data_IF_980395647954
#
_entry.id   IF_980395647954
#
_cell.length_a   1.000
_cell.length_b   1.000
_cell.length_c   1.000
_cell.angle_alpha   90.00
_cell.angle_beta   90.00
_cell.angle_gamma   90.00
#
_symmetry.space_group_name_H-M   'P 1'
#
loop_
_entity.id
_entity.type
_entity.pdbx_description
1 polymer ?
#
# COMPACT_ATOMS: atom_id res chain seq x y z
N UNK A 1 82.16 1.09 -25.96
CA UNK A 1 81.39 1.66 -26.57
C UNK A 1 80.23 1.96 -26.14
N UNK A 2 79.51 2.66 -26.17
CA UNK A 2 78.23 2.90 -25.32
C UNK A 2 76.82 2.37 -25.26
N UNK A 3 76.57 1.49 -24.09
CA UNK A 3 75.12 0.69 -24.05
C UNK A 3 74.67 2.02 -24.00
N UNK A 4 74.60 2.93 -23.58
CA UNK A 4 73.66 3.77 -22.49
C UNK A 4 73.05 4.88 -24.38
N UNK A 5 73.54 4.98 -25.32
CA UNK A 5 73.71 5.17 -26.97
C UNK A 5 72.24 4.93 -27.44
N UNK A 6 72.43 3.15 -27.65
CA UNK A 6 71.46 2.40 -27.69
C UNK A 6 70.44 2.63 -27.23
N UNK A 7 70.12 2.60 -26.20
CA UNK A 7 68.99 3.04 -25.01
C UNK A 7 67.97 4.04 -25.68
N UNK A 8 68.85 5.42 -25.59
CA UNK A 8 68.19 6.65 -26.09
C UNK A 8 67.87 6.50 -27.95
N UNK A 9 68.54 5.89 -28.41
CA UNK A 9 67.83 5.71 -29.70
C UNK A 9 67.00 4.87 -29.91
N UNK A 10 66.44 3.20 -29.07
CA UNK A 10 65.24 2.94 -29.15
C UNK A 10 63.91 3.50 -28.24
N UNK A 11 64.55 4.10 -27.20
CA UNK A 11 63.50 5.28 -26.47
C UNK A 11 63.01 6.29 -27.65
N UNK A 12 64.00 7.12 -28.40
CA UNK A 12 63.61 7.88 -29.51
C UNK A 12 62.51 7.68 -30.13
N UNK A 13 62.70 6.24 -31.34
CA UNK A 13 62.04 4.91 -31.31
C UNK A 13 61.17 5.34 -31.53
N UNK A 14 60.76 4.97 -30.45
CA UNK A 14 59.56 4.43 -29.28
C UNK A 14 58.44 5.52 -28.96
N UNK A 15 59.18 6.93 -29.45
CA UNK A 15 58.34 7.85 -28.77
C UNK A 15 57.58 8.77 -30.19
N UNK A 16 58.39 8.17 -31.56
CA UNK A 16 57.83 8.47 -32.66
C UNK A 16 56.91 8.23 -33.35
N UNK A 17 56.73 6.92 -32.55
CA UNK A 17 55.83 5.61 -32.83
C UNK A 17 54.56 5.97 -32.58
N UNK A 18 54.33 6.36 -31.11
CA UNK A 18 53.36 6.98 -30.13
C UNK A 18 52.55 8.31 -30.95
N UNK A 19 53.22 9.12 -31.44
CA UNK A 19 53.01 10.32 -32.44
C UNK A 19 52.21 10.12 -33.76
N UNK A 20 52.03 9.04 -34.30
CA UNK A 20 51.20 8.32 -35.28
C UNK A 20 49.78 8.00 -35.15
N UNK A 21 49.24 7.91 -33.77
CA UNK A 21 48.02 7.30 -33.78
C UNK A 21 46.86 8.75 -34.17
N UNK A 22 47.40 8.48 -35.47
CA UNK A 22 46.18 9.49 -36.15
C UNK A 22 45.22 8.53 -35.87
N UNK A 23 44.32 9.18 -34.93
CA UNK A 23 42.68 8.32 -35.29
C UNK A 23 41.73 8.46 -36.12
N UNK A 24 41.71 7.26 -36.42
CA UNK A 24 41.01 6.51 -37.72
C UNK A 24 39.72 7.89 -37.70
N UNK A 25 39.52 8.53 -38.97
CA UNK A 25 38.28 8.90 -39.15
C UNK A 25 37.37 8.24 -39.03
N UNK A 26 36.14 8.49 -38.19
CA UNK A 26 34.67 8.09 -37.88
C UNK A 26 33.84 7.89 -38.68
N UNK A 27 33.45 9.21 -39.45
CA UNK A 27 32.70 9.48 -40.61
C UNK A 27 33.30 11.10 -41.61
N UNK A 28 32.86 10.77 -42.71
CA UNK A 28 33.09 11.70 -44.20
C UNK A 28 32.09 12.39 -43.94
N UNK A 29 30.84 12.03 -43.95
CA UNK A 29 29.62 12.80 -43.90
C UNK A 29 28.68 12.30 -42.97
N UNK A 30 27.28 13.24 -42.23
CA UNK A 30 26.90 12.93 -40.93
C UNK A 30 25.69 11.37 -41.18
N UNK A 31 25.77 11.03 -42.56
CA UNK A 31 24.42 9.75 -42.58
C UNK A 31 25.87 8.78 -42.01
N UNK A 32 27.00 8.63 -42.36
CA UNK A 32 27.98 7.57 -42.03
C UNK A 32 27.75 7.24 -40.57
N UNK A 33 27.62 8.46 -39.84
CA UNK A 33 27.37 8.19 -37.93
C UNK A 33 25.89 7.17 -38.32
N UNK A 34 26.14 6.50 -36.56
CA UNK A 34 25.02 5.70 -36.22
C UNK A 34 23.84 6.50 -35.64
N UNK A 35 22.85 6.22 -35.81
CA UNK A 35 21.79 7.32 -35.71
C UNK A 35 21.50 7.13 -33.87
N UNK A 36 21.60 7.92 -33.09
CA UNK A 36 21.05 7.49 -31.69
C UNK A 36 19.86 8.90 -31.42
N UNK A 37 18.80 7.95 -30.55
CA UNK A 37 17.30 8.25 -30.30
C UNK A 37 17.44 9.98 -29.90
N UNK A 38 16.26 10.79 -30.41
CA UNK A 38 16.60 12.01 -29.89
C UNK A 38 18.12 12.74 -29.55
N UNK A 39 18.95 12.24 -30.69
CA UNK A 39 20.33 13.41 -30.75
C UNK A 39 20.24 13.65 -32.40
N UNK A 40 20.99 15.10 -32.58
CA UNK A 40 21.35 15.14 -33.79
C UNK A 40 22.56 15.16 -33.95
N UNK A 41 22.85 14.20 -35.52
CA UNK A 41 24.24 13.83 -35.59
C UNK A 41 24.96 15.14 -36.61
N UNK A 42 25.90 15.18 -36.45
CA UNK A 42 26.79 15.61 -37.34
C UNK A 42 27.95 15.20 -36.95
N UNK A 43 29.06 14.97 -38.74
CA UNK A 43 29.69 14.64 -39.23
C UNK A 43 31.12 16.07 -38.87
N UNK A 44 31.96 16.10 -37.80
CA UNK A 44 32.45 17.52 -37.31
C UNK A 44 33.81 17.02 -37.06
N UNK A 45 35.08 17.92 -38.01
CA UNK A 45 36.45 17.02 -37.56
C UNK A 45 36.92 15.66 -37.99
N UNK A 46 35.63 14.88 -38.94
CA UNK A 46 35.81 13.23 -39.18
C UNK A 46 35.34 12.88 -37.65
N UNK A 47 34.92 13.30 -36.73
CA UNK A 47 34.50 12.89 -35.53
C UNK A 47 32.60 12.87 -35.81
N UNK A 48 32.18 12.00 -35.63
CA UNK A 48 30.17 11.98 -35.20
C UNK A 48 30.37 12.34 -33.74
N UNK A 49 29.93 13.78 -33.98
CA UNK A 49 29.40 14.67 -32.83
C UNK A 49 27.78 14.74 -32.66
N UNK A 50 27.29 14.01 -31.91
CA UNK A 50 25.75 14.19 -30.75
C UNK A 50 25.16 15.54 -30.64
N UNK A 51 24.35 15.83 -30.62
CA UNK A 51 23.50 16.86 -29.99
C UNK A 51 22.20 16.37 -29.26
N UNK A 52 22.43 16.29 -28.15
CA UNK A 52 20.78 15.91 -27.45
C UNK A 52 19.68 16.92 -28.00
N UNK A 53 18.77 16.63 -28.37
CA UNK A 53 17.34 17.00 -29.16
C UNK A 53 16.65 17.39 -28.12
N UNK A 54 15.80 18.59 -27.40
CA UNK A 54 15.60 18.96 -26.15
C UNK A 54 14.28 18.77 -25.98
N UNK A 55 13.74 18.14 -24.86
CA UNK A 55 12.30 17.90 -24.83
C UNK A 55 11.84 16.14 -25.59
N UNK A 56 13.13 15.62 -25.68
CA UNK A 56 13.21 13.84 -26.25
C UNK A 56 13.26 12.89 -25.81
N UNK A 57 12.89 12.01 -25.40
CA UNK A 57 12.87 10.85 -24.21
C UNK A 57 14.12 9.79 -25.17
N UNK A 58 15.39 9.64 -24.28
CA UNK A 58 16.11 9.15 -24.42
C UNK A 58 17.83 9.83 -24.59
N UNK A 59 17.73 11.25 -24.53
CA UNK A 59 18.53 12.02 -24.79
C UNK A 59 19.61 12.24 -24.01
N UNK A 60 19.41 11.17 -22.51
CA UNK A 60 20.37 11.41 -21.22
C UNK A 60 19.71 12.82 -20.92
N UNK A 61 19.01 13.79 -21.08
CA UNK A 61 18.76 15.07 -19.92
C UNK A 61 17.54 14.61 -19.24
N UNK A 62 17.29 15.01 -18.15
CA UNK A 62 16.23 15.50 -17.50
C UNK A 62 15.24 16.51 -17.73
N UNK A 63 14.56 16.89 -18.91
CA UNK A 63 13.89 17.58 -19.54
C UNK A 63 12.46 17.85 -18.48
N UNK A 64 11.82 19.14 -18.16
CA UNK A 64 11.00 18.68 -17.32
C UNK A 64 9.53 18.85 -18.54
N UNK A 65 9.40 18.27 -19.80
CA UNK A 65 8.71 18.13 -20.33
C UNK A 65 9.51 16.97 -21.48
N UNK A 66 9.28 15.31 -21.61
CA UNK A 66 10.03 14.40 -22.38
C UNK A 66 8.50 14.18 -23.54
N UNK A 67 8.66 14.38 -24.53
CA UNK A 67 7.72 13.70 -25.48
C UNK A 67 6.46 14.55 -25.60
N UNK A 68 6.00 15.87 -25.00
CA UNK A 68 5.13 16.58 -24.79
C UNK A 68 4.30 15.96 -23.59
N UNK A 69 4.99 15.03 -22.60
CA UNK A 69 4.27 14.71 -21.35
C UNK A 69 5.13 15.75 -20.01
N UNK A 70 4.65 15.36 -18.68
CA UNK A 70 5.90 15.88 -18.00
C UNK A 70 7.18 14.95 -17.92
N UNK A 71 8.53 15.22 -17.46
CA UNK A 71 9.34 14.68 -17.61
C UNK A 71 9.58 14.01 -16.28
N UNK A 72 9.18 12.03 -16.22
CA UNK A 72 9.26 11.50 -15.16
C UNK A 72 9.67 9.78 -15.46
N UNK A 73 9.85 9.21 -14.49
CA UNK A 73 10.30 8.05 -14.18
C UNK A 73 9.08 6.80 -15.13
N UNK A 74 7.83 7.49 -15.52
CA UNK A 74 6.33 6.78 -15.91
C UNK A 74 6.09 7.39 -17.32
N UNK A 75 6.85 8.49 -17.81
CA UNK A 75 6.63 8.84 -19.03
C UNK A 75 8.11 9.05 -19.73
N UNK A 76 8.79 8.95 -19.03
CA UNK A 76 10.30 8.71 -20.14
C UNK A 76 11.54 7.97 -19.03
N UNK A 77 11.18 6.55 -18.59
CA UNK A 77 12.70 5.71 -18.32
C UNK A 77 13.69 6.18 -18.88
N UNK A 78 13.36 6.03 -19.74
CA UNK A 78 14.47 6.11 -20.27
C UNK A 78 16.15 7.03 -20.13
N UNK A 79 15.48 8.19 -19.75
CA UNK A 79 16.56 9.45 -18.99
C UNK A 79 16.18 9.66 -17.39
N UNK A 80 15.06 8.68 -16.82
CA UNK A 80 14.76 9.21 -15.41
C UNK A 80 15.06 7.70 -14.95
N UNK A 81 15.37 6.29 -15.03
CA UNK A 81 15.21 5.65 -15.22
C UNK A 81 13.79 4.75 -14.69
N UNK A 82 13.42 3.65 -14.86
CA UNK A 82 12.13 2.98 -14.50
C UNK A 82 11.53 3.13 -12.45
N UNK A 83 9.98 3.52 -13.21
CA UNK A 83 9.37 3.35 -11.96
C UNK A 83 9.21 2.09 -11.75
N UNK A 84 9.92 1.02 -10.98
CA UNK A 84 9.62 -0.29 -10.36
C UNK A 84 10.55 -0.60 -9.43
N UNK A 85 9.82 -1.55 -8.78
CA UNK A 85 10.78 -2.05 -7.46
C UNK A 85 10.46 -2.02 -6.08
N UNK A 86 11.00 -2.87 -5.21
CA UNK A 86 10.66 -2.64 -3.71
C UNK A 86 10.79 -1.80 -2.80
N UNK A 87 9.69 -1.45 -2.55
CA UNK A 87 9.83 0.04 -1.12
C UNK A 87 11.38 -0.17 -0.57
N UNK A 88 12.46 0.07 -0.17
CA UNK A 88 13.37 0.41 0.93
C UNK A 88 13.19 1.23 2.50
N UNK A 89 12.52 0.20 2.89
CA UNK A 89 12.09 1.06 4.88
C UNK A 89 13.29 0.93 5.17
N UNK A 90 13.40 2.16 6.13
CA UNK A 90 14.45 2.00 6.86
C UNK A 90 14.20 2.04 8.27
N UNK A 91 14.76 1.09 9.26
CA UNK A 91 14.51 1.26 10.47
C UNK A 91 15.66 1.09 11.26
N UNK A 92 16.14 2.52 11.58
CA UNK A 92 16.93 3.14 12.35
C UNK A 92 18.17 2.73 11.51
N UNK A 93 19.48 2.12 11.88
CA UNK A 93 20.61 1.85 11.00
C UNK A 93 20.50 1.04 9.20
N UNK A 94 19.45 0.27 9.73
CA UNK A 94 19.13 -0.43 8.49
C UNK A 94 18.27 -0.12 7.74
N UNK A 95 18.56 -0.77 6.01
CA UNK A 95 17.46 -0.43 5.15
C UNK A 95 16.69 -2.10 5.29
N UNK A 96 15.60 -2.35 5.21
CA UNK A 96 14.73 -3.85 4.66
C UNK A 96 13.85 -3.31 3.87
N UNK A 97 13.71 -4.77 2.58
CA UNK A 97 12.45 -4.35 1.70
C UNK A 97 11.53 -4.19 2.31
N UNK A 98 10.01 -3.58 1.79
CA UNK A 98 9.23 -3.54 1.79
C UNK A 98 9.02 -5.23 1.63
N UNK A 99 7.79 -5.56 2.31
CA UNK A 99 7.31 -6.53 1.98
C UNK A 99 6.35 -6.75 0.65
N UNK A 100 5.20 -6.05 0.54
CA UNK A 100 4.35 -5.94 -0.58
C UNK A 100 4.44 -4.46 -1.16
N UNK A 101 4.96 -3.43 -0.92
CA UNK A 101 5.06 -2.07 -1.63
C UNK A 101 6.27 -2.03 -2.29
N UNK A 102 5.68 -1.77 -3.63
CA UNK A 102 6.45 -1.20 -4.99
C UNK A 102 5.98 -0.34 -5.58
N UNK A 103 7.01 0.25 -6.21
CA UNK A 103 7.09 1.62 -7.21
C UNK A 103 6.23 1.35 -8.11
N UNK A 104 5.41 2.24 -8.34
CA UNK A 104 4.65 1.57 -9.93
C UNK A 104 3.79 3.08 -10.88
N UNK A 105 3.55 2.74 -12.08
CA UNK A 105 3.40 4.12 -12.14
C UNK A 105 1.78 4.15 -12.55
N UNK A 106 1.18 5.03 -11.99
CA UNK A 106 -0.30 5.11 -11.81
C UNK A 106 -0.17 6.54 -12.60
N UNK A 107 -1.40 6.92 -13.57
CA UNK A 107 -1.57 8.42 -14.03
C UNK A 107 -0.41 9.47 -14.41
N UNK A 108 0.57 8.82 -15.22
CA UNK A 108 2.01 9.34 -15.50
C UNK A 108 2.82 9.74 -14.30
N UNK A 109 2.21 9.06 -13.25
CA UNK A 109 3.45 9.60 -11.61
C UNK A 109 3.79 8.17 -11.64
N UNK A 110 4.84 8.04 -10.92
CA UNK A 110 5.15 7.33 -9.79
C UNK A 110 4.96 7.62 -8.29
N UNK A 111 3.56 6.43 -7.98
CA UNK A 111 3.54 5.91 -6.89
C UNK A 111 3.91 4.78 -5.95
N UNK A 112 3.60 5.23 -4.89
CA UNK A 112 4.11 3.99 -3.91
C UNK A 112 2.83 3.29 -3.38
N UNK A 113 2.39 1.73 -4.16
CA UNK A 113 1.37 1.03 -3.49
C UNK A 113 1.57 -0.47 -3.71
N UNK A 114 0.67 -1.33 -3.55
CA UNK A 114 0.62 -2.80 -3.74
C UNK A 114 -0.32 -3.24 -5.06
N UNK A 115 0.56 -4.08 -6.03
CA UNK A 115 -0.45 -4.72 -7.14
C UNK A 115 -0.93 -5.02 -6.55
N UNK A 116 -2.08 -4.93 -8.08
CA UNK A 116 -3.45 -5.52 -7.64
C UNK A 116 -3.72 -7.31 -7.51
N UNK A 117 -2.63 -7.57 -8.56
CA UNK A 117 -2.34 -9.26 -7.71
C UNK A 117 -2.22 -9.65 -6.53
N UNK A 118 -1.23 -8.98 -5.95
CA UNK A 118 -0.51 -9.12 -4.45
C UNK A 118 -1.88 -8.91 -3.37
N UNK A 119 -2.96 -8.51 -3.99
CA UNK A 119 -3.96 -7.92 -2.87
C UNK A 119 -5.25 -9.44 -3.16
N UNK A 120 -5.37 -9.46 -1.83
CA UNK A 120 -6.97 -10.56 -1.83
C UNK A 120 -7.35 -10.12 -0.64
N UNK A 121 -9.04 -10.16 -0.74
CA UNK A 121 -10.18 -10.41 0.01
C UNK A 121 -10.00 -11.24 0.94
N UNK A 122 -10.01 -11.11 2.66
CA UNK A 122 -9.64 -11.88 3.70
C UNK A 122 -11.28 -12.01 4.66
N UNK A 123 -12.18 -12.71 4.51
CA UNK A 123 -13.39 -13.39 5.53
C UNK A 123 -12.91 -13.77 6.27
N UNK A 124 -13.44 -13.32 7.67
CA UNK A 124 -13.79 -13.90 9.12
C UNK A 124 -15.00 -13.84 9.31
N UNK A 125 -14.91 -15.01 10.09
CA UNK A 125 -16.80 -15.14 10.54
C UNK A 125 -16.20 -15.91 12.22
N UNK A 126 -17.03 -15.57 13.20
CA UNK A 126 -17.22 -15.52 13.97
C UNK A 126 -18.77 -15.62 14.46
N UNK A 127 -18.90 -16.67 15.47
CA UNK A 127 -19.90 -16.92 16.21
C UNK A 127 -20.00 -16.81 17.69
N UNK A 128 -20.92 -16.08 18.13
CA UNK A 128 -20.72 -15.63 19.54
C UNK A 128 -21.67 -15.69 20.61
N UNK A 129 -21.99 -16.93 21.12
CA UNK A 129 -23.02 -16.91 22.39
C UNK A 129 -23.20 -15.58 24.10
N UNK A 130 -23.77 -15.51 23.11
CA UNK A 130 -24.11 -14.24 24.92
C UNK A 130 -25.45 -14.75 26.00
N UNK A 131 -25.77 -14.09 26.92
CA UNK A 131 -26.36 -14.95 27.81
C UNK A 131 -27.60 -15.04 27.15
N UNK A 132 -28.36 -14.06 26.69
CA UNK A 132 -30.15 -14.17 26.18
C UNK A 132 -30.06 -14.17 24.59
N UNK A 133 -28.62 -14.01 23.67
CA UNK A 133 -28.91 -14.18 21.92
C UNK A 133 -27.79 -14.83 21.79
N UNK A 134 -27.36 -14.93 20.68
CA UNK A 134 -26.01 -15.30 19.61
C UNK A 134 -26.26 -14.50 18.46
N UNK A 135 -24.86 -14.46 18.25
CA UNK A 135 -24.88 -13.42 17.13
C UNK A 135 -23.82 -14.33 15.91
N UNK A 136 -23.58 -13.93 14.60
CA UNK A 136 -22.55 -14.30 13.95
C UNK A 136 -22.18 -13.04 13.18
N UNK A 137 -20.70 -12.49 13.26
CA UNK A 137 -20.08 -11.72 13.12
C UNK A 137 -19.38 -12.24 11.89
N UNK A 138 -19.83 -11.53 10.42
CA UNK A 138 -18.44 -11.74 9.64
C UNK A 138 -17.61 -10.24 9.07
N UNK A 139 -16.80 -10.67 9.08
CA UNK A 139 -15.29 -8.89 8.75
C UNK A 139 -14.58 -9.67 7.27
N UNK A 140 -15.15 -8.53 6.62
CA UNK A 140 -14.11 -8.79 5.34
C UNK A 140 -13.35 -7.41 4.98
N UNK A 141 -12.20 -7.85 4.24
CA UNK A 141 -11.24 -6.79 3.79
C UNK A 141 -10.27 -7.20 3.28
N UNK A 142 -9.42 -6.20 2.68
CA UNK A 142 -8.16 -6.61 1.61
C UNK A 142 -7.25 -7.34 2.44
N UNK A 143 -6.22 -7.83 1.84
CA UNK A 143 -4.73 -7.93 2.92
C UNK A 143 -3.98 -8.20 1.57
N UNK A 144 -3.24 -7.01 1.86
CA UNK A 144 -2.09 -5.96 2.39
C UNK A 144 -3.40 -5.25 2.59
N UNK A 145 -3.98 -4.20 3.79
CA UNK A 145 -4.74 -3.46 4.02
C UNK A 145 -4.37 -2.05 3.87
N UNK A 146 -4.89 -1.45 2.53
CA UNK A 146 -4.61 0.02 2.50
C UNK A 146 -5.87 1.05 3.15
N UNK A 147 -4.59 1.92 3.67
CA UNK A 147 -5.28 2.97 4.74
C UNK A 147 -6.26 3.97 4.26
N UNK A 148 -5.84 4.17 2.95
CA UNK A 148 -6.31 5.06 2.55
C UNK A 148 -7.82 5.04 1.61
N UNK A 149 -7.80 4.01 1.54
CA UNK A 149 -9.12 3.40 0.49
C UNK A 149 -9.78 2.47 1.33
N UNK A 150 -9.16 1.38 1.31
CA UNK A 150 -9.63 0.29 2.16
C UNK A 150 -11.06 0.44 3.51
N UNK A 151 -11.95 0.04 3.67
CA UNK A 151 -12.43 -0.56 4.47
C UNK A 151 -12.66 -1.90 5.43
N UNK A 152 -12.90 -2.02 6.50
CA UNK A 152 -13.34 -2.94 6.55
C UNK A 152 -14.88 -3.04 7.30
N UNK A 153 -15.90 -4.10 6.30
CA UNK A 153 -16.96 -4.63 6.15
C UNK A 153 -17.54 -5.61 7.09
N UNK A 154 -18.43 -4.55 8.36
CA UNK A 154 -19.21 -6.16 8.85
C UNK A 154 -20.32 -6.15 8.53
N UNK A 155 -20.40 -7.84 8.75
CA UNK A 155 -21.75 -8.19 8.60
C UNK A 155 -22.59 -8.73 10.10
N UNK A 156 -22.86 -8.22 10.97
CA UNK A 156 -23.54 -9.07 12.15
C UNK A 156 -24.94 -9.42 11.81
N UNK A 157 -25.18 -10.49 12.39
CA UNK A 157 -26.68 -11.38 11.83
C UNK A 157 -27.13 -11.77 13.63
N UNK A 158 -28.29 -12.03 13.76
CA UNK A 158 -28.83 -12.27 14.81
C UNK A 158 -29.15 -14.09 14.73
N UNK A 159 -28.52 -15.27 15.21
CA UNK A 159 -28.57 -16.35 14.84
C UNK A 159 -29.58 -17.27 16.20
N UNK A 160 -29.37 -17.15 17.11
CA UNK A 160 -30.59 -17.31 17.65
C UNK A 160 -31.05 -16.38 19.13
N UNK A 161 -32.09 -16.56 19.61
CA UNK A 161 -32.35 -16.09 21.24
C UNK A 161 -33.46 -16.77 21.84
N UNK A 162 -33.01 -16.42 23.33
CA UNK A 162 -33.93 -17.13 24.42
C UNK A 162 -35.13 -15.64 24.51
N UNK A 163 -36.40 -16.92 25.38
CA UNK A 163 -37.64 -16.12 25.45
C UNK A 163 -37.25 -15.36 26.17
N UNK A 164 -36.58 -15.16 27.31
CA UNK A 164 -36.48 -13.92 28.09
C UNK A 164 -35.92 -12.39 27.45
N UNK A 165 -35.39 -12.55 25.92
CA UNK A 165 -34.68 -11.43 25.39
C UNK A 165 -36.22 -10.32 24.57
N UNK A 166 -36.20 -9.51 24.73
CA UNK A 166 -37.29 -8.49 24.08
C UNK A 166 -36.53 -7.29 23.19
N UNK A 167 -36.94 -8.02 21.80
CA UNK A 167 -36.18 -7.16 20.63
C UNK A 167 -36.86 -5.86 20.51
N UNK A 168 -35.72 -4.76 20.05
CA UNK A 168 -34.53 -5.33 19.20
C UNK A 168 -33.68 -5.15 20.24
N UNK A 169 -31.98 -5.86 19.78
CA UNK A 169 -31.10 -5.50 19.81
C UNK A 169 -30.56 -4.72 19.00
N UNK A 170 -29.88 -3.12 19.72
CA UNK A 170 -29.35 -2.26 19.08
C UNK A 170 -28.03 -2.24 19.20
N UNK A 171 -27.40 -1.42 18.20
CA UNK A 171 -25.49 -1.58 18.26
C UNK A 171 -25.44 -0.06 18.12
N UNK A 172 -24.45 0.94 19.15
CA UNK A 172 -25.14 1.92 19.16
C UNK A 172 -23.00 2.60 18.73
N UNK A 173 -21.92 1.48 18.78
CA UNK A 173 -20.82 2.31 18.09
C UNK A 173 -19.79 0.74 18.14
N UNK A 174 -18.61 1.04 16.95
CA UNK A 174 -17.63 0.06 16.56
C UNK A 174 -16.24 0.98 16.77
N UNK A 175 -15.97 0.48 17.85
CA UNK A 175 -14.00 0.78 17.77
C UNK A 175 -13.32 -0.21 17.27
N UNK A 176 -12.12 -0.04 16.16
CA UNK A 176 -11.37 -0.78 15.83
C UNK A 176 -9.90 -0.32 16.38
N UNK A 177 -9.26 -1.47 17.24
CA UNK A 177 -8.12 -1.02 18.06
C UNK A 177 -6.92 -1.77 18.21
N UNK A 178 -5.60 -1.15 18.34
CA UNK A 178 -4.61 -1.93 18.37
C UNK A 178 -3.34 -1.62 19.53
N UNK A 179 -3.97 -2.65 20.61
CA UNK A 179 -3.63 -2.39 22.16
C UNK A 179 -4.40 -0.68 22.60
N UNK A 180 -3.50 0.21 22.39
CA UNK A 180 -4.27 1.56 22.90
C UNK A 180 -4.39 2.75 21.71
N UNK A 181 -3.98 1.79 20.49
CA UNK A 181 -4.24 2.80 19.55
C UNK A 181 -5.16 2.61 18.91
N UNK A 182 -6.08 3.71 18.82
CA UNK A 182 -7.48 3.89 17.96
C UNK A 182 -7.15 3.65 16.71
N UNK A 183 -7.52 2.49 15.90
CA UNK A 183 -7.54 2.81 14.45
C UNK A 183 -8.81 3.06 13.87
N UNK A 184 -9.97 3.10 14.20
CA UNK A 184 -11.12 3.82 14.02
C UNK A 184 -11.98 3.71 14.65
N UNK A 185 -13.23 4.27 14.60
CA UNK A 185 -14.28 4.06 15.32
C UNK A 185 -15.87 4.69 14.43
N UNK A 186 -16.85 3.99 14.62
CA UNK A 186 -17.95 4.57 13.86
C UNK A 186 -19.08 4.85 14.98
N UNK A 187 -20.08 5.56 14.59
CA UNK A 187 -21.33 5.71 15.71
C UNK A 187 -22.20 4.49 14.51
N UNK A 188 -22.95 3.86 15.48
CA UNK A 188 -24.15 2.85 14.41
C UNK A 188 -25.06 3.23 15.20
N UNK A 189 -26.59 3.15 14.41
CA UNK A 189 -27.69 2.76 14.55
C UNK A 189 -28.53 1.69 13.55
N UNK A 190 -27.71 0.50 14.64
CA UNK A 190 -28.01 -0.79 13.36
C UNK A 190 -29.18 -1.75 15.06
N UNK A 191 -30.23 -1.85 14.06
CA UNK A 191 -31.08 -3.05 14.93
C UNK A 191 -30.80 -4.47 14.20
N UNK A 192 -31.24 -5.51 15.26
CA UNK A 192 -31.69 -6.98 14.81
C UNK A 192 -33.21 -6.84 15.59
N UNK A 193 -34.29 -6.94 14.68
CA UNK A 193 -35.52 -7.08 15.01
C UNK A 193 -35.77 -8.66 14.93
N UNK A 194 -34.75 -9.62 14.70
CA UNK A 194 -35.53 -11.38 14.83
C UNK A 194 -34.65 -11.91 14.46
N UNK A 195 -34.43 -13.22 14.97
CA UNK A 195 -33.44 -14.16 14.15
C UNK A 195 -33.54 -14.06 12.50
N UNK A 196 -32.18 -14.21 11.95
CA UNK A 196 -32.27 -14.47 10.67
C UNK A 196 -32.00 -12.48 10.34
N UNK A 197 -32.07 -11.64 11.16
CA UNK A 197 -32.01 -10.39 11.04
C UNK A 197 -30.55 -10.10 10.73
N UNK A 198 -29.93 -9.78 9.54
CA UNK A 198 -28.72 -9.08 9.44
C UNK A 198 -28.62 -7.78 9.24
N UNK A 199 -27.27 -6.85 9.57
CA UNK A 199 -26.62 -5.54 8.95
C UNK A 199 -25.59 -5.08 8.43
N UNK A 200 -25.50 -4.74 7.62
CA UNK A 200 -23.47 -4.50 7.12
C UNK A 200 -23.23 -3.50 6.99
N UNK A 201 -21.89 -2.90 7.23
CA UNK A 201 -21.70 -1.53 7.68
C UNK A 201 -20.01 -1.70 7.33
N UNK A 202 -19.63 -0.44 7.01
CA UNK A 202 -18.21 -0.22 6.60
C UNK A 202 -17.65 0.15 8.17
N UNK A 203 -16.24 0.30 8.02
CA UNK A 203 -15.46 1.10 9.13
C UNK A 203 -14.32 1.61 8.42
N UNK A 204 -13.77 2.55 8.44
CA UNK A 204 -12.73 3.18 8.11
C UNK A 204 -11.63 3.26 8.91
N UNK A 205 -10.36 2.98 8.66
CA UNK A 205 -8.88 3.46 9.30
C UNK A 205 -8.48 4.58 9.14
N UNK A 206 -8.93 5.46 10.36
CA UNK A 206 -8.51 6.81 11.30
C UNK A 206 -6.63 7.35 10.89
N UNK A 207 -6.33 6.00 11.41
CA UNK A 207 -5.07 6.14 12.64
C UNK A 207 -4.26 6.59 11.38
N UNK A 208 -2.81 7.00 11.49
CA UNK A 208 -1.92 7.11 10.96
C UNK A 208 -0.71 6.22 11.17
N UNK A 209 -0.04 5.67 10.13
CA UNK A 209 0.86 4.56 10.33
C UNK A 209 2.13 5.31 10.40
N UNK A 210 2.85 4.30 11.37
CA UNK A 210 4.00 5.13 11.89
C UNK A 210 5.18 4.89 10.67
N UNK A 211 5.17 3.99 9.77
CA UNK A 211 5.82 3.14 8.85
C UNK A 211 4.83 2.87 7.34
N UNK A 212 5.31 3.30 6.33
CA UNK A 212 4.52 2.92 5.10
C UNK A 212 4.10 1.92 4.95
N UNK A 213 4.22 0.64 5.32
CA UNK A 213 3.85 -0.42 5.65
C UNK A 213 4.47 -1.23 7.22
N UNK A 214 3.21 -1.72 7.94
CA UNK A 214 3.47 -1.90 9.23
C UNK A 214 2.64 -3.31 9.41
N UNK A 215 2.57 -4.18 10.43
CA UNK A 215 1.50 -5.29 10.62
C UNK A 215 1.41 -5.45 11.86
N UNK A 216 -0.52 -5.22 12.53
CA UNK A 216 -0.27 -4.97 13.38
C UNK A 216 -1.62 -6.25 13.82
N UNK A 217 -1.91 -6.38 15.13
CA UNK A 217 -3.11 -7.33 15.49
C UNK A 217 -4.56 -6.47 16.17
N UNK A 218 -5.69 -6.76 15.01
CA UNK A 218 -6.29 -5.39 15.25
C UNK A 218 -7.29 -6.47 16.22
N UNK A 219 -8.23 -5.61 16.89
CA UNK A 219 -9.30 -5.51 18.32
C UNK A 219 -10.19 -4.57 17.78
N UNK A 220 -11.40 -5.62 17.87
CA UNK A 220 -13.15 -4.79 17.22
C UNK A 220 -13.65 -4.92 18.92
N UNK A 221 -14.17 -3.89 18.85
CA UNK A 221 -15.16 -3.65 20.30
C UNK A 221 -16.22 -3.08 20.01
N UNK A 222 -17.67 -3.54 19.88
CA UNK A 222 -18.93 -2.92 19.88
C UNK A 222 -19.94 -2.85 20.93
N UNK A 223 -20.23 -1.74 21.06
CA UNK A 223 -21.48 -1.42 22.17
C UNK A 223 -22.56 -1.74 21.69
N UNK A 224 -23.47 -2.60 22.82
CA UNK A 224 -24.75 -2.76 22.03
C UNK A 224 -25.84 -2.45 23.34
N UNK A 225 -26.97 -2.65 23.08
CA UNK A 225 -27.97 -2.68 24.20
C UNK A 225 -28.79 -3.72 23.72
N UNK A 226 -29.87 -4.11 24.55
CA UNK A 226 -30.75 -5.02 25.00
C UNK A 226 -31.88 -5.01 25.96
N UNK A 227 -33.21 -5.62 25.61
CA UNK A 227 -34.03 -5.37 27.16
C UNK A 227 -34.67 -6.82 27.18
N UNK A 228 -34.59 -7.12 28.42
CA UNK A 228 -34.70 -8.73 29.32
C UNK A 228 -35.80 -8.62 29.66
N UNK A 229 -36.57 -9.33 29.93
CA UNK A 229 -37.25 -9.90 30.67
C UNK A 229 -37.31 -10.20 32.37
N UNK A 230 -36.74 -9.55 33.14
CA UNK A 230 -37.25 -9.84 34.77
C UNK A 230 -38.19 -10.39 35.83
N UNK A 231 -38.15 -11.50 36.17
CA UNK A 231 -39.18 -11.77 37.35
C UNK A 231 -38.97 -10.95 38.16
N UNK A 232 -40.60 -10.45 38.46
CA UNK A 232 -40.65 -9.38 39.53
C UNK A 232 -41.34 -9.59 40.58
N UNK A 233 -42.57 -9.72 40.26
CA UNK A 233 -43.71 -9.95 41.53
C UNK A 233 -43.97 -11.66 41.83
N UNK A 234 -43.94 -12.37 42.36
CA UNK A 234 -44.26 -13.74 42.67
C UNK A 234 -45.68 -13.71 43.40
N UNK A 235 -46.85 -14.25 42.31
CA UNK A 235 -48.54 -14.55 42.80
C UNK A 235 -47.91 -15.62 43.66
N UNK A 236 -49.47 -15.51 44.47
CA UNK A 236 -49.72 -16.67 45.57
C UNK A 236 -50.05 -17.83 44.99
N UNK A 237 -50.62 -18.05 43.03
CA UNK A 237 -50.52 -19.54 42.66
C UNK A 237 -49.56 -19.85 42.11
N UNK A 238 -48.09 -19.09 42.25
CA UNK A 238 -46.80 -19.21 42.36
C UNK A 238 -46.14 -19.05 40.69
N UNK A 239 -46.96 -18.07 39.98
CA UNK A 239 -46.58 -17.36 38.78
C UNK A 239 -45.80 -16.01 39.20
N UNK A 240 -45.25 -15.70 38.05
CA UNK A 240 -44.42 -14.39 38.41
C UNK A 240 -45.03 -13.50 37.02
N UNK A 241 -45.29 -12.13 37.53
CA UNK A 241 -45.12 -11.26 36.93
C UNK A 241 -43.34 -10.83 36.51
N UNK A 242 -43.51 -9.65 35.12
CA UNK A 242 -42.40 -9.71 34.61
C UNK A 242 -42.31 -8.27 34.42
N UNK A 243 -40.92 -7.23 34.58
CA UNK A 243 -40.16 -6.31 34.45
C UNK A 243 -39.56 -6.11 33.21
N UNK A 244 -39.24 -5.50 32.09
CA UNK A 244 -38.53 -5.39 31.54
C UNK A 244 -37.26 -4.38 32.19
N UNK A 245 -35.75 -4.40 31.32
CA UNK A 245 -34.40 -4.31 31.88
C UNK A 245 -33.71 -3.96 30.81
N UNK A 246 -33.39 -2.50 30.74
CA UNK A 246 -32.55 -2.25 29.65
C UNK A 246 -31.01 -2.41 30.27
N UNK A 247 -30.37 -3.69 29.03
CA UNK A 247 -28.92 -3.89 29.52
C UNK A 247 -27.74 -3.56 28.54
N UNK A 248 -27.34 -2.36 29.07
CA UNK A 248 -25.84 -2.29 27.91
C UNK A 248 -24.76 -2.75 28.40
N UNK A 249 -23.84 -3.01 27.09
CA UNK A 249 -22.85 -3.76 27.72
C UNK A 249 -22.19 -3.83 26.51
N UNK A 250 -20.45 -4.05 25.92
CA UNK A 250 -19.63 -4.11 25.13
C UNK A 250 -18.96 -5.35 25.19
N UNK A 251 -18.57 -5.53 23.97
CA UNK A 251 -18.09 -6.95 23.66
C UNK A 251 -16.35 -6.63 22.99
N UNK A 252 -15.49 -6.71 23.11
CA UNK A 252 -14.29 -7.14 22.51
C UNK A 252 -13.85 -8.20 22.01
N UNK A 253 -13.21 -8.22 20.67
CA UNK A 253 -12.67 -9.52 19.88
C UNK A 253 -11.43 -9.17 19.05
N UNK A 254 -10.64 -9.94 19.18
CA UNK A 254 -8.78 -9.61 19.17
C UNK A 254 -9.09 -10.48 17.84
N UNK A 255 -8.72 -9.73 16.32
CA UNK A 255 -8.43 -10.58 15.05
C UNK A 255 -7.29 -11.75 15.63
N UNK A 256 -7.15 -13.20 14.67
CA UNK A 256 -6.36 -14.17 15.21
C UNK A 256 -5.05 -13.79 14.52
N UNK A 257 -5.85 -13.50 13.33
CA UNK A 257 -5.14 -12.67 12.00
C UNK A 257 -3.79 -11.49 12.14
N UNK A 258 -2.77 -11.52 11.94
CA UNK A 258 -2.13 -10.41 11.81
C UNK A 258 -2.90 -9.65 10.15
N UNK A 259 -2.52 -8.13 10.18
CA UNK A 259 -2.94 -7.82 8.91
C UNK A 259 -1.90 -6.83 8.83
N UNK A 260 -1.36 -7.00 7.42
CA UNK A 260 -0.58 -5.62 7.06
C UNK A 260 -1.26 -4.69 6.54
N UNK A 261 -0.70 -3.38 7.38
CA UNK A 261 -1.13 -1.93 6.87
C UNK A 261 -0.24 -1.40 5.95
N UNK A 262 -0.50 -0.85 4.91
CA UNK A 262 -0.10 -0.06 4.15
C UNK A 262 -0.75 1.31 3.57
N UNK A 263 0.02 2.38 3.53
CA UNK A 263 -0.47 3.80 3.05
C UNK A 263 -0.03 4.23 1.37
N UNK A 264 -0.91 3.84 0.11
CA UNK A 264 -0.55 4.02 -1.16
C UNK A 264 -0.63 5.76 -1.29
N UNK A 265 0.22 6.50 -2.16
CA UNK A 265 0.71 7.62 -2.71
C UNK A 265 1.21 8.12 -3.31
N UNK A 266 1.40 8.92 -3.67
CA UNK A 266 2.64 10.13 -4.59
C UNK A 266 3.74 9.89 -3.70
N UNK A 267 5.26 9.34 -4.44
CA UNK A 267 6.83 9.49 -4.08
C UNK A 267 6.70 11.11 -4.09
N UNK A 268 6.62 11.64 -2.69
CA UNK A 268 7.56 12.81 -2.63
C UNK A 268 9.29 12.89 -2.88
#
# INVERSE_FOLDING_TARGET
MSNKFLLFVILSFTLLTLANGCSKAECKISSDCSQITCSNVACIDKQCKYTPTPNCCGNGIKDTMEDRKPGNKCTCPQDYGVCEGKLQLVYGKRAVESKYLENHCENNQCTIGVPPEKVRPVTLIEERDFSFFELETTVRYNEPFDVTKDTFTFKISLKDMKDDLVLPIRFNKIILKNGELLFGEKALNIVLNGIGDSNTFNVLISSVLEKPEESGKLTYEMDYEYIRKVKDQRFDNGSYTYKEEVVRDDYQKKFTTQITFFKSGVTK
#
